data_IF_718110879836
#
_entry.id   IF_718110879836
#
_cell.length_a   1.000
_cell.length_b   1.000
_cell.length_c   1.000
_cell.angle_alpha   90.00
_cell.angle_beta   90.00
_cell.angle_gamma   90.00
#
_symmetry.space_group_name_H-M   'P 1'
#
loop_
_entity.id
_entity.type
_entity.pdbx_description
1 polymer ?
#
# COMPACT_ATOMS: atom_id res chain seq x y z
N UNK A 1 -28.85 -41.19 -20.06
CA UNK A 1 -28.83 -42.69 -19.52
C UNK A 1 -28.31 -42.99 -18.22
N UNK A 2 -29.25 -43.49 -17.12
CA UNK A 2 -28.90 -43.49 -15.89
C UNK A 2 -28.52 -44.52 -15.58
N UNK A 3 -27.15 -44.45 -15.33
CA UNK A 3 -26.31 -45.06 -15.10
C UNK A 3 -26.43 -45.74 -13.58
N UNK A 4 -27.44 -45.24 -12.26
CA UNK A 4 -27.46 -45.32 -10.87
C UNK A 4 -28.46 -46.66 -10.89
N UNK A 5 -29.95 -47.02 -11.82
CA UNK A 5 -30.83 -48.16 -11.40
C UNK A 5 -29.77 -48.92 -12.35
N UNK A 6 -29.50 -48.90 -13.49
CA UNK A 6 -28.90 -50.08 -14.06
C UNK A 6 -27.66 -51.15 -13.40
N UNK A 7 -27.10 -50.18 -12.16
CA UNK A 7 -26.43 -50.65 -11.06
C UNK A 7 -26.82 -52.15 -10.98
N UNK A 8 -28.56 -52.29 -10.28
CA UNK A 8 -29.24 -53.18 -9.99
C UNK A 8 -29.25 -54.58 -11.24
N UNK A 9 -29.19 -54.48 -12.33
CA UNK A 9 -29.37 -55.26 -13.40
C UNK A 9 -27.84 -55.59 -14.08
N UNK A 10 -26.89 -54.66 -13.63
CA UNK A 10 -25.22 -54.82 -13.97
C UNK A 10 -25.32 -56.17 -13.25
N UNK A 11 -24.89 -57.33 -13.77
CA UNK A 11 -24.87 -59.10 -12.95
C UNK A 11 -25.95 -59.73 -13.35
N UNK A 12 -27.12 -59.50 -13.61
CA UNK A 12 -28.31 -60.00 -14.38
C UNK A 12 -28.25 -60.71 -15.25
N UNK A 13 -28.38 -61.88 -15.80
CA UNK A 13 -28.41 -62.44 -17.33
C UNK A 13 -29.62 -62.38 -17.58
N UNK A 14 -30.18 -61.18 -17.94
CA UNK A 14 -31.38 -60.81 -18.56
C UNK A 14 -31.07 -60.78 -20.36
N UNK A 15 -32.03 -60.99 -20.81
CA UNK A 15 -32.21 -60.70 -22.53
C UNK A 15 -32.28 -59.35 -22.62
N UNK A 16 -31.75 -58.50 -23.84
CA UNK A 16 -32.24 -57.12 -24.01
C UNK A 16 -33.44 -56.38 -23.98
N UNK A 17 -34.54 -58.05 -24.49
CA UNK A 17 -36.00 -57.37 -24.92
C UNK A 17 -36.60 -57.46 -23.44
N UNK A 18 -36.10 -58.31 -22.71
CA UNK A 18 -36.41 -58.36 -21.19
C UNK A 18 -36.12 -56.77 -20.67
N UNK A 19 -35.11 -55.91 -20.57
CA UNK A 19 -34.47 -54.99 -20.18
C UNK A 19 -35.33 -53.59 -20.76
N UNK A 20 -35.75 -53.82 -21.92
CA UNK A 20 -36.57 -52.88 -22.77
C UNK A 20 -38.05 -52.65 -22.22
N UNK A 21 -38.43 -54.19 -21.57
CA UNK A 21 -39.51 -54.22 -21.58
C UNK A 21 -39.85 -53.86 -20.18
N UNK A 22 -38.99 -53.93 -18.88
CA UNK A 22 -39.26 -53.40 -17.48
C UNK A 22 -38.90 -51.70 -17.78
N UNK A 23 -38.20 -51.56 -18.67
CA UNK A 23 -38.09 -49.96 -18.56
C UNK A 23 -39.63 -49.19 -19.06
N UNK A 24 -40.07 -49.80 -20.42
CA UNK A 24 -41.56 -49.58 -21.04
C UNK A 24 -42.65 -49.28 -19.89
N UNK A 25 -42.25 -50.48 -18.44
CA UNK A 25 -43.32 -51.08 -17.47
C UNK A 25 -43.42 -49.63 -16.71
N UNK A 26 -41.53 -49.34 -16.29
CA UNK A 26 -41.34 -48.42 -14.94
C UNK A 26 -41.54 -47.04 -15.38
N UNK A 27 -41.50 -46.65 -16.84
CA UNK A 27 -41.24 -45.39 -17.35
C UNK A 27 -43.31 -45.50 -17.15
N UNK A 28 -43.70 -46.49 -18.06
CA UNK A 28 -45.82 -46.10 -17.66
C UNK A 28 -46.15 -46.02 -16.35
N UNK A 29 -45.85 -46.24 -15.47
CA UNK A 29 -46.07 -46.29 -14.14
C UNK A 29 -45.13 -45.43 -13.22
N UNK A 30 -44.04 -44.72 -13.17
CA UNK A 30 -43.84 -43.61 -12.61
C UNK A 30 -42.97 -42.35 -13.43
N UNK A 31 -43.28 -42.47 -14.42
CA UNK A 31 -43.22 -41.35 -15.42
C UNK A 31 -41.91 -41.24 -16.13
N UNK A 32 -41.14 -41.36 -17.61
CA UNK A 32 -39.89 -41.27 -18.02
C UNK A 32 -38.66 -40.49 -17.32
N UNK A 33 -37.37 -40.91 -16.87
CA UNK A 33 -36.69 -40.50 -16.08
C UNK A 33 -36.24 -39.19 -17.50
N UNK A 34 -35.78 -37.81 -17.13
CA UNK A 34 -35.46 -36.60 -17.83
C UNK A 34 -34.54 -35.92 -16.98
N UNK A 35 -34.06 -36.34 -16.24
CA UNK A 35 -32.76 -36.03 -15.53
C UNK A 35 -32.61 -36.20 -14.14
N UNK A 36 -31.11 -35.79 -13.94
CA UNK A 36 -30.44 -36.03 -12.70
C UNK A 36 -30.11 -34.92 -11.49
N UNK A 37 -30.13 -35.03 -10.29
CA UNK A 37 -30.40 -33.76 -9.43
C UNK A 37 -29.11 -33.73 -9.40
N UNK A 38 -28.50 -32.14 -9.87
CA UNK A 38 -27.07 -31.79 -9.75
C UNK A 38 -26.37 -31.70 -7.75
N UNK A 39 -27.06 -32.16 -7.17
CA UNK A 39 -26.67 -31.99 -5.61
C UNK A 39 -26.46 -33.31 -5.21
N UNK A 40 -27.71 -34.30 -5.63
CA UNK A 40 -27.79 -35.32 -4.68
C UNK A 40 -27.40 -37.23 -5.57
N UNK A 41 -27.77 -36.35 -7.17
CA UNK A 41 -27.56 -37.57 -8.00
C UNK A 41 -28.94 -37.95 -7.87
N UNK A 42 -29.70 -38.06 -7.34
CA UNK A 42 -31.43 -38.93 -7.77
C UNK A 42 -31.65 -38.72 -9.00
N UNK A 43 -32.09 -39.86 -9.78
CA UNK A 43 -33.09 -39.48 -11.03
C UNK A 43 -34.31 -38.54 -10.96
N UNK A 44 -34.29 -37.54 -11.68
CA UNK A 44 -35.21 -36.87 -11.89
C UNK A 44 -36.50 -37.67 -12.59
N UNK A 45 -38.20 -37.67 -12.64
CA UNK A 45 -38.84 -37.94 -13.77
C UNK A 45 -39.69 -37.10 -14.22
N UNK A 46 -39.94 -37.39 -15.37
CA UNK A 46 -40.94 -36.02 -16.01
C UNK A 46 -42.71 -36.20 -15.57
N UNK A 47 -43.01 -35.27 -14.83
CA UNK A 47 -44.56 -35.33 -14.16
C UNK A 47 -45.49 -35.01 -15.54
N UNK A 48 -46.35 -35.77 -14.92
CA UNK A 48 -47.83 -35.99 -16.06
C UNK A 48 -47.97 -35.08 -16.80
N UNK A 49 -47.61 -33.62 -16.18
CA UNK A 49 -48.27 -32.14 -16.37
C UNK A 49 -47.13 -31.25 -16.36
N UNK A 50 -47.04 -30.43 -16.99
CA UNK A 50 -45.87 -29.46 -16.83
C UNK A 50 -44.27 -30.05 -17.17
N UNK A 51 -43.59 -28.40 -16.80
CA UNK A 51 -42.25 -29.02 -16.83
C UNK A 51 -41.45 -29.68 -15.99
N UNK A 52 -40.57 -30.46 -16.93
CA UNK A 52 -39.38 -31.43 -15.81
C UNK A 52 -38.78 -30.12 -14.74
N UNK A 53 -38.55 -30.87 -13.46
CA UNK A 53 -38.50 -29.70 -12.53
C UNK A 53 -36.23 -30.45 -12.54
N UNK A 54 -35.84 -28.95 -12.12
CA UNK A 54 -34.29 -28.96 -12.22
C UNK A 54 -33.66 -30.12 -10.88
N UNK A 55 -34.72 -29.98 -9.97
CA UNK A 55 -33.66 -30.60 -8.61
C UNK A 55 -34.80 -31.74 -8.35
N UNK A 56 -34.38 -32.31 -7.28
CA UNK A 56 -35.52 -33.90 -6.99
C UNK A 56 -36.26 -33.38 -5.71
N UNK A 57 -36.16 -32.40 -5.17
CA UNK A 57 -36.81 -31.68 -3.27
C UNK A 57 -36.07 -30.24 -3.34
N UNK A 58 -36.85 -29.47 -2.86
CA UNK A 58 -37.02 -28.16 -2.32
C UNK A 58 -35.52 -27.92 -1.64
N UNK A 59 -34.81 -28.93 -0.79
CA UNK A 59 -33.98 -28.53 -0.08
C UNK A 59 -32.62 -28.73 -1.07
N UNK A 60 -32.49 -29.66 -2.06
CA UNK A 60 -31.29 -29.48 -3.23
C UNK A 60 -31.97 -28.39 -3.81
N UNK A 61 -33.11 -27.70 -4.11
CA UNK A 61 -32.69 -26.29 -4.69
C UNK A 61 -31.87 -25.30 -3.60
N UNK A 62 -32.79 -25.08 -2.53
CA UNK A 62 -31.86 -24.30 -1.49
C UNK A 62 -30.27 -24.66 -1.43
N UNK A 63 -29.85 -25.64 -1.11
CA UNK A 63 -28.69 -26.11 -1.26
C UNK A 63 -27.31 -25.68 -2.28
N UNK A 64 -28.22 -25.85 -3.23
CA UNK A 64 -27.96 -25.27 -4.89
C UNK A 64 -27.50 -23.51 -4.69
N UNK A 65 -28.93 -23.16 -4.31
CA UNK A 65 -29.02 -21.71 -4.24
C UNK A 65 -27.95 -21.58 -3.29
N UNK A 66 -27.67 -22.03 -2.02
CA UNK A 66 -26.78 -21.39 -1.01
C UNK A 66 -25.48 -21.70 -1.62
N UNK A 67 -24.72 -22.56 -1.75
CA UNK A 67 -23.72 -22.72 -2.52
C UNK A 67 -23.25 -21.89 -3.82
N UNK A 68 -24.21 -21.76 -4.72
CA UNK A 68 -24.33 -19.86 -5.59
C UNK A 68 -23.60 -18.86 -4.79
N UNK A 69 -25.02 -18.40 -3.85
CA UNK A 69 -24.63 -17.30 -2.84
C UNK A 69 -22.97 -17.58 -2.25
N UNK A 70 -22.60 -18.69 -1.92
CA UNK A 70 -21.67 -19.06 -0.91
C UNK A 70 -20.24 -18.20 -2.07
N UNK A 71 -20.23 -18.42 -2.92
CA UNK A 71 -19.36 -18.87 -4.39
C UNK A 71 -19.16 -17.18 -4.55
N UNK A 72 -20.37 -16.31 -4.94
CA UNK A 72 -20.05 -15.41 -5.19
C UNK A 72 -19.49 -14.43 -4.12
N UNK A 73 -20.08 -14.48 -2.74
CA UNK A 73 -19.75 -14.04 -1.56
C UNK A 73 -17.75 -14.00 -1.22
N UNK A 74 -17.78 -15.41 -1.46
CA UNK A 74 -16.21 -15.71 -1.58
C UNK A 74 -15.64 -15.43 -2.35
N UNK A 75 -15.71 -14.69 -3.87
CA UNK A 75 -15.63 -14.11 -5.01
C UNK A 75 -15.55 -12.39 -4.50
N UNK A 76 -16.61 -11.96 -3.97
CA UNK A 76 -16.28 -10.90 -3.63
C UNK A 76 -15.33 -10.38 -2.48
N UNK A 77 -15.46 -11.18 -1.66
CA UNK A 77 -14.33 -11.17 -0.16
C UNK A 77 -12.94 -11.65 -0.64
N UNK A 78 -12.21 -12.19 -1.37
CA UNK A 78 -11.27 -12.58 -2.48
C UNK A 78 -10.71 -11.35 -3.11
N UNK A 79 -11.70 -10.66 -3.88
CA UNK A 79 -11.51 -9.05 -4.35
C UNK A 79 -11.01 -7.91 -3.41
N UNK A 80 -11.73 -8.23 -2.60
CA UNK A 80 -11.78 -6.92 -1.53
C UNK A 80 -10.37 -6.97 -0.25
N UNK A 81 -10.03 -8.33 -0.44
CA UNK A 81 -8.72 -8.32 0.21
C UNK A 81 -7.41 -8.40 -0.31
N UNK A 82 -7.55 -8.56 -2.05
CA UNK A 82 -6.64 -8.03 -2.79
C UNK A 82 -6.52 -6.47 -2.66
N UNK A 83 -7.86 -5.67 -2.86
CA UNK A 83 -7.41 -4.57 -2.95
C UNK A 83 -6.96 -3.83 -1.63
N UNK A 84 -7.20 -4.58 -0.35
CA UNK A 84 -6.92 -3.95 0.97
C UNK A 84 -5.56 -4.08 0.89
N UNK A 85 -5.10 -5.39 0.74
CA UNK A 85 -3.16 -5.74 0.40
C UNK A 85 -2.42 -4.48 -0.68
N UNK A 86 -3.40 -4.21 -1.33
CA UNK A 86 -2.73 -3.37 -2.55
C UNK A 86 -2.60 -1.90 -1.95
N UNK A 87 -3.70 -1.52 -1.20
CA UNK A 87 -3.75 -0.41 -0.57
C UNK A 87 -2.71 -0.43 0.76
N UNK A 88 -2.58 -1.87 1.54
CA UNK A 88 -1.79 -1.34 2.36
C UNK A 88 0.00 -1.43 1.70
N UNK A 89 0.07 -1.70 0.73
CA UNK A 89 1.56 -1.68 0.06
C UNK A 89 1.47 0.04 -0.21
N UNK A 90 0.99 0.11 -1.18
CA UNK A 90 0.94 1.90 -1.50
C UNK A 90 1.12 2.73 -0.50
N UNK A 91 0.28 2.30 0.69
CA UNK A 91 0.64 3.26 1.74
C UNK A 91 2.02 3.26 2.38
N UNK A 92 2.46 1.75 2.63
CA UNK A 92 4.13 1.61 3.44
C UNK A 92 4.93 1.87 2.19
N UNK A 93 4.73 2.47 0.83
CA UNK A 93 5.46 3.03 -0.29
C UNK A 93 5.53 4.27 -0.29
N UNK A 94 4.30 4.98 0.26
CA UNK A 94 4.28 6.09 0.37
C UNK A 94 4.89 7.08 2.06
N UNK A 95 4.37 5.81 2.58
CA UNK A 95 5.67 6.25 4.06
C UNK A 95 6.97 5.98 4.29
N UNK A 96 7.28 5.33 3.41
CA UNK A 96 8.71 4.95 3.27
C UNK A 96 9.50 6.07 2.16
N UNK A 97 8.85 6.58 1.42
CA UNK A 97 9.17 7.92 0.58
C UNK A 97 8.80 9.05 1.55
N UNK A 98 7.79 9.67 2.19
CA UNK A 98 7.96 9.96 3.13
C UNK A 98 8.96 10.64 3.93
N UNK A 99 9.51 9.26 4.91
CA UNK A 99 10.88 9.02 5.05
C UNK A 99 11.99 9.72 4.94
N UNK A 100 12.36 8.80 3.69
CA UNK A 100 13.44 9.05 3.02
C UNK A 100 13.72 10.50 2.54
N UNK A 101 12.45 11.61 2.67
CA UNK A 101 12.73 13.18 2.23
C UNK A 101 13.04 13.42 3.23
N UNK A 102 12.15 13.10 4.82
CA UNK A 102 12.55 13.51 6.06
C UNK A 102 14.34 13.46 6.53
N UNK A 103 14.31 12.43 6.07
CA UNK A 103 15.96 11.99 6.77
C UNK A 103 17.06 13.12 5.67
N UNK A 104 16.58 12.92 4.27
CA UNK A 104 17.39 13.86 3.38
C UNK A 104 17.08 15.51 4.16
N UNK A 105 16.30 16.08 4.45
CA UNK A 105 16.10 17.21 4.71
C UNK A 105 16.65 17.19 6.23
N UNK A 106 16.65 16.49 6.96
CA UNK A 106 17.57 16.57 8.24
C UNK A 106 18.84 16.64 8.18
N UNK A 107 19.45 15.77 7.44
CA UNK A 107 21.09 15.92 6.85
C UNK A 107 21.62 17.20 5.98
N UNK A 108 20.50 17.90 5.49
CA UNK A 108 21.11 18.87 5.16
C UNK A 108 21.16 19.89 5.50
N UNK A 109 19.92 20.31 6.72
CA UNK A 109 20.14 20.82 7.88
C UNK A 109 21.22 21.15 9.04
N UNK A 110 22.15 19.41 8.77
CA UNK A 110 23.29 19.59 9.98
C UNK A 110 24.11 20.10 8.99
N UNK A 111 23.90 19.89 7.34
CA UNK A 111 25.34 20.13 6.79
C UNK A 111 25.11 21.98 6.61
N UNK A 112 24.09 22.04 6.55
CA UNK A 112 24.09 23.43 6.09
C UNK A 112 24.29 24.24 7.41
N UNK A 113 24.21 23.56 9.36
CA UNK A 113 24.77 24.45 10.20
C UNK A 113 25.93 24.23 9.83
N UNK A 114 26.61 23.50 9.49
CA UNK A 114 28.05 22.51 9.57
C UNK A 114 28.52 23.91 8.60
N UNK A 115 28.15 24.13 7.43
CA UNK A 115 29.09 25.19 6.58
C UNK A 115 28.52 26.46 6.84
N UNK A 116 27.36 26.82 7.88
CA UNK A 116 27.90 28.02 8.42
C UNK A 116 28.77 28.17 9.67
N UNK A 117 29.00 26.82 10.49
CA UNK A 117 30.02 27.28 11.26
C UNK A 117 31.50 27.92 10.87
N UNK A 118 31.54 26.76 10.13
CA UNK A 118 33.29 26.58 9.36
C UNK A 118 33.13 27.90 8.40
N UNK A 119 32.08 28.63 7.60
CA UNK A 119 32.57 29.84 6.86
C UNK A 119 32.50 31.39 8.07
N UNK A 120 31.59 31.34 9.54
CA UNK A 120 31.80 32.39 10.37
C UNK A 120 33.21 32.16 10.80
N UNK A 121 33.47 30.99 11.18
CA UNK A 121 35.12 31.09 12.05
C UNK A 121 36.41 31.56 10.94
N UNK A 122 35.89 30.87 9.36
CA UNK A 122 36.74 32.11 8.31
C UNK A 122 36.70 33.42 8.26
N UNK A 123 35.64 33.96 8.61
CA UNK A 123 35.19 35.47 8.73
C UNK A 123 35.98 35.76 9.91
N UNK A 124 35.96 35.26 11.43
CA UNK A 124 36.58 35.36 12.46
C UNK A 124 37.65 35.49 12.64
N UNK A 125 38.20 34.49 11.51
CA UNK A 125 40.63 34.46 11.66
C UNK A 125 40.90 35.83 10.64
N UNK A 126 39.63 36.01 9.78
CA UNK A 126 39.83 36.94 8.63
C UNK A 126 40.03 38.63 9.66
N UNK A 127 38.85 38.83 10.18
CA UNK A 127 38.76 39.68 11.41
C UNK A 127 39.98 39.96 12.10
N UNK A 128 40.44 38.74 12.81
CA UNK A 128 41.21 38.82 13.62
C UNK A 128 42.80 38.56 12.94
N UNK A 129 42.72 38.51 12.01
CA UNK A 129 43.61 38.94 11.32
C UNK A 129 44.40 40.55 10.65
N UNK A 130 43.06 41.32 10.15
CA UNK A 130 43.43 42.22 9.87
C UNK A 130 43.76 43.06 11.29
N UNK A 131 42.97 42.85 12.88
CA UNK A 131 43.11 43.30 14.03
C UNK A 131 44.47 43.43 14.23
N UNK A 132 45.12 42.14 14.19
CA UNK A 132 46.43 41.88 14.21
C UNK A 132 47.49 42.78 13.58
N UNK A 133 47.14 42.99 12.32
CA UNK A 133 48.10 43.85 11.34
C UNK A 133 47.45 45.10 10.96
N UNK A 134 46.54 45.39 11.24
CA UNK A 134 45.94 46.89 10.48
C UNK A 134 44.76 47.29 11.45
N UNK A 135 44.96 47.97 12.54
CA UNK A 135 43.89 47.71 13.34
C UNK A 135 42.66 48.74 12.55
N UNK A 136 43.52 49.82 12.00
CA UNK A 136 42.77 51.31 11.47
C UNK A 136 42.09 51.00 10.72
N UNK A 137 42.08 50.01 9.60
CA UNK A 137 41.32 49.18 9.13
C UNK A 137 39.81 48.84 9.08
N UNK A 138 39.37 49.05 10.72
CA UNK A 138 38.60 48.12 11.38
C UNK A 138 37.92 49.98 11.84
N UNK A 139 38.64 51.12 11.88
CA UNK A 139 37.64 52.21 12.67
C UNK A 139 37.43 53.08 11.48
N UNK A 140 38.07 52.84 10.18
CA UNK A 140 37.59 53.47 8.89
C UNK A 140 36.87 52.65 7.91
N UNK A 141 37.11 51.40 8.53
CA UNK A 141 35.95 50.80 7.14
C UNK A 141 34.60 51.56 6.76
N UNK A 142 34.03 51.55 5.53
CA UNK A 142 32.88 52.09 4.73
C UNK A 142 31.59 50.99 5.91
N UNK A 143 30.60 51.57 5.96
CA UNK A 143 29.07 50.68 6.41
C UNK A 143 28.93 49.70 5.61
N UNK A 144 29.37 49.63 4.21
CA UNK A 144 29.14 48.72 2.88
C UNK A 144 30.01 48.26 2.64
N UNK A 145 31.31 48.46 3.70
CA UNK A 145 32.44 47.60 3.44
C UNK A 145 33.25 46.28 3.48
N UNK A 146 34.01 46.23 2.94
CA UNK A 146 34.41 44.79 3.47
C UNK A 146 34.58 44.33 4.35
N UNK A 147 34.60 45.42 6.00
CA UNK A 147 35.16 44.62 7.25
C UNK A 147 33.59 44.90 7.67
N UNK A 148 33.01 45.40 7.44
CA UNK A 148 31.33 45.53 7.77
C UNK A 148 30.71 44.36 7.32
N UNK A 149 30.66 43.90 6.16
CA UNK A 149 30.10 42.88 5.58
C UNK A 149 30.41 41.47 6.11
N UNK A 150 31.89 41.46 6.81
CA UNK A 150 32.79 40.51 7.61
C UNK A 150 31.86 40.50 8.31
N UNK A 151 31.70 41.46 9.45
CA UNK A 151 31.13 41.19 10.88
C UNK A 151 29.71 40.99 10.65
N UNK A 152 29.07 41.54 9.78
CA UNK A 152 27.59 40.97 9.80
C UNK A 152 27.78 39.66 9.58
N UNK A 153 28.67 38.98 8.29
CA UNK A 153 28.53 37.28 8.59
C UNK A 153 28.88 36.87 9.64
N UNK A 154 30.22 37.10 10.05
CA UNK A 154 29.89 36.95 12.24
C UNK A 154 28.74 36.85 12.90
N UNK A 155 28.19 37.76 12.80
CA UNK A 155 27.00 37.76 13.56
C UNK A 155 25.95 37.16 13.04
N UNK A 156 25.22 37.01 11.85
CA UNK A 156 24.40 36.57 11.17
C UNK A 156 24.27 35.03 10.66
N UNK A 157 25.80 34.42 11.32
CA UNK A 157 25.96 33.16 10.83
C UNK A 157 26.14 32.53 12.77
N UNK A 158 26.43 33.23 13.80
CA UNK A 158 26.28 33.17 15.13
C UNK A 158 25.36 33.86 15.67
N UNK A 159 25.99 34.67 16.33
CA UNK A 159 24.61 35.49 17.52
C UNK A 159 24.95 36.98 17.19
N UNK A 160 23.80 37.84 17.41
CA UNK A 160 24.51 39.13 16.76
C UNK A 160 25.64 39.92 18.06
N UNK A 161 26.25 40.69 17.82
CA UNK A 161 27.34 41.63 18.40
C UNK A 161 28.73 40.30 18.80
N UNK A 162 28.62 38.90 17.58
CA UNK A 162 29.47 38.47 18.10
C UNK A 162 31.21 38.69 17.55
N UNK A 163 30.77 39.31 16.33
CA UNK A 163 31.74 40.29 16.04
C UNK A 163 32.71 41.37 16.63
N UNK A 164 31.91 42.56 17.16
CA UNK A 164 32.44 43.55 18.55
C UNK A 164 32.93 42.59 19.39
N UNK A 165 32.09 41.47 20.15
CA UNK A 165 32.76 40.69 21.10
C UNK A 165 33.87 40.13 20.72
N UNK A 166 34.31 39.68 19.86
CA UNK A 166 35.56 39.15 19.35
C UNK A 166 36.69 40.30 19.11
N UNK A 167 36.03 41.85 18.90
CA UNK A 167 37.29 42.63 18.43
C UNK A 167 37.39 42.98 19.97
N UNK A 168 36.41 43.27 20.60
CA UNK A 168 36.68 43.73 22.71
C UNK A 168 37.39 42.72 23.32
N UNK A 169 37.15 41.62 22.86
CA UNK A 169 37.78 40.39 23.26
C UNK A 169 39.74 40.41 23.28
N UNK A 170 39.78 41.12 22.43
CA UNK A 170 40.87 41.20 21.75
C UNK A 170 41.86 42.35 21.89
N UNK A 171 40.82 43.73 22.57
CA UNK A 171 42.20 44.69 22.80
C UNK A 171 41.23 45.93 22.06
N UNK A 172 40.42 45.38 20.85
CA UNK A 172 40.39 46.74 20.15
C UNK A 172 39.39 47.73 20.92
N UNK A 173 39.64 49.25 21.42
CA UNK A 173 38.87 49.82 21.66
C UNK A 173 38.30 51.26 20.67
N UNK A 174 38.66 50.78 19.29
CA UNK A 174 38.27 51.99 18.39
C UNK A 174 36.68 51.62 18.22
N UNK A 175 36.34 52.65 16.82
CA UNK A 175 34.61 52.78 16.46
C UNK A 175 34.78 51.54 15.91
N UNK A 176 33.64 50.60 15.84
CA UNK A 176 33.10 49.80 15.26
C UNK A 176 32.16 50.02 13.84
N UNK A 177 32.62 49.83 12.36
CA UNK A 177 31.54 49.97 11.58
C UNK A 177 30.00 49.72 11.85
N UNK A 178 29.26 50.76 11.56
CA UNK A 178 28.03 50.44 11.62
C UNK A 178 27.23 50.62 10.01
#
# INVERSE_FOLDING_TARGET
MGKKENRQLIGLRMRASEIKRRRYELDKKYGRIDGVCPICGKLIRKPKRGPTARFCSSSCRQTYARRKQEAIEFRKNKSADLAVGQLMDQANDYRGKADRIRKRNLNAQQEIKQVRKTSRLACMFQLKTILERDPELIGNAPSDGYVAGLMDDIDRQGRPGDADRLLRHNGYTGPIPR
#
